data_IF_846315623549
#
_entry.id   IF_846315623549
#
_cell.length_a   1.000
_cell.length_b   1.000
_cell.length_c   1.000
_cell.angle_alpha   90.00
_cell.angle_beta   90.00
_cell.angle_gamma   90.00
#
_symmetry.space_group_name_H-M   'P 1'
#
loop_
_entity.id
_entity.type
_entity.pdbx_description
1 polymer ?
#
# COMPACT_ATOMS: atom_id res chain seq x y z
N UNK A 1 0.70 15.38 -2.28
CA UNK A 1 0.38 14.86 -1.88
C UNK A 1 2.07 13.60 -2.39
N UNK A 2 2.56 12.61 -1.84
CA UNK A 2 3.03 11.30 -2.45
C UNK A 2 2.47 10.13 -2.09
N UNK A 3 2.79 9.13 -3.19
CA UNK A 3 2.56 7.56 -3.35
C UNK A 3 3.65 6.51 -2.90
N UNK A 4 3.70 5.72 -2.12
CA UNK A 4 5.39 5.05 -1.85
C UNK A 4 4.72 4.21 -2.04
N UNK A 5 5.51 3.66 -2.97
CA UNK A 5 5.26 1.84 -3.70
C UNK A 5 5.85 0.95 -3.41
N UNK A 6 5.68 0.05 -3.02
CA UNK A 6 6.50 -1.34 -2.93
C UNK A 6 6.02 -2.61 -3.55
N UNK A 7 6.96 -3.71 -3.98
CA UNK A 7 6.03 -4.52 -4.56
C UNK A 7 6.86 -6.04 -3.63
N UNK A 8 6.03 -6.91 -3.49
CA UNK A 8 6.56 -7.90 -2.79
C UNK A 8 6.15 -9.36 -3.44
N UNK A 9 7.33 -10.24 -3.42
CA UNK A 9 6.91 -11.52 -3.50
C UNK A 9 7.03 -12.49 -2.18
N UNK A 10 5.70 -13.05 -1.96
CA UNK A 10 5.29 -13.67 -0.87
C UNK A 10 6.08 -15.06 -0.94
N UNK A 11 6.13 -15.80 0.16
CA UNK A 11 6.51 -17.10 0.20
C UNK A 11 5.29 -18.23 -0.20
N UNK A 12 5.33 -19.22 -1.18
CA UNK A 12 4.07 -19.61 -1.66
C UNK A 12 3.78 -20.32 -0.13
N UNK A 13 1.76 -20.15 0.22
CA UNK A 13 1.20 -20.77 1.04
C UNK A 13 1.42 -19.23 2.49
N UNK A 14 1.96 -18.55 2.07
CA UNK A 14 2.34 -17.38 3.91
C UNK A 14 1.28 -16.17 2.88
N UNK A 15 0.27 -16.31 1.66
CA UNK A 15 -0.54 -15.28 1.60
C UNK A 15 -1.63 -14.90 2.79
N UNK A 16 -2.06 -15.50 3.26
CA UNK A 16 -2.82 -15.05 4.23
C UNK A 16 -2.09 -14.36 5.51
N UNK A 17 -1.17 -15.16 5.55
CA UNK A 17 -0.33 -14.06 7.22
C UNK A 17 -0.17 -13.31 6.22
N UNK A 18 0.99 -13.15 5.00
CA UNK A 18 0.91 -11.78 4.78
C UNK A 18 -0.11 -10.55 4.62
N UNK A 19 -1.55 -10.92 3.91
CA UNK A 19 -2.34 -10.00 4.01
C UNK A 19 -2.51 -9.69 5.41
N UNK A 20 -2.60 -10.40 6.40
CA UNK A 20 -3.06 -10.02 7.51
C UNK A 20 -1.93 -8.27 8.08
N UNK A 21 -1.35 -8.11 7.34
CA UNK A 21 0.10 -7.29 8.03
C UNK A 21 -0.58 -6.19 7.04
N UNK A 22 -0.94 -6.41 5.91
CA UNK A 22 -1.00 -5.10 5.15
C UNK A 22 -2.37 -4.50 4.61
N UNK A 23 -3.28 -5.71 4.67
CA UNK A 23 -4.73 -5.65 4.81
C UNK A 23 -5.27 -4.18 5.28
N UNK A 24 -6.90 -3.85 4.75
CA UNK A 24 -7.42 -2.75 5.62
C UNK A 24 -7.25 -2.91 7.03
N UNK A 25 -7.34 -3.95 8.03
CA UNK A 25 -7.71 -4.24 9.18
C UNK A 25 -6.40 -4.70 9.73
N UNK A 26 -5.45 -4.47 9.15
CA UNK A 26 -3.74 -5.15 8.97
C UNK A 26 -2.91 -4.29 10.14
N UNK A 27 -1.93 -4.82 10.40
CA UNK A 27 -1.00 -4.47 12.06
C UNK A 27 -0.34 -3.17 11.55
N UNK A 28 0.30 -3.15 9.89
CA UNK A 28 0.85 -2.09 8.76
C UNK A 28 0.00 -1.03 9.03
N UNK A 29 -1.01 -1.04 8.44
CA UNK A 29 -2.12 -0.36 8.11
C UNK A 29 -2.17 0.64 9.26
N UNK A 30 -2.94 -0.12 10.65
CA UNK A 30 -3.30 0.72 11.72
C UNK A 30 -1.93 1.32 11.92
N UNK A 31 -0.47 0.67 12.12
CA UNK A 31 0.11 1.69 12.34
C UNK A 31 0.33 2.85 11.21
N UNK A 32 -0.22 3.26 10.67
CA UNK A 32 -0.04 4.21 9.15
C UNK A 32 -1.08 5.23 9.89
N UNK A 33 -2.15 4.72 9.73
CA UNK A 33 -3.58 5.24 10.39
C UNK A 33 -3.40 6.58 11.90
N UNK A 34 -1.98 5.64 12.54
CA UNK A 34 -1.42 6.96 13.55
C UNK A 34 -1.65 8.49 13.26
N UNK A 35 -1.04 8.31 11.94
CA UNK A 35 -0.55 9.97 11.33
C UNK A 35 -1.54 10.48 10.65
N UNK A 36 -2.15 11.86 10.86
CA UNK A 36 -3.12 12.39 10.28
C UNK A 36 -2.54 12.51 8.63
N UNK A 37 -1.06 12.23 8.32
CA UNK A 37 -0.80 12.64 6.72
C UNK A 37 -1.07 11.36 5.86
N UNK A 38 -1.06 9.77 6.64
CA UNK A 38 -2.29 8.71 6.26
C UNK A 38 -3.31 9.08 5.30
N UNK A 39 -2.98 9.02 4.45
CA UNK A 39 -4.61 9.54 3.39
C UNK A 39 -5.23 7.89 2.66
N UNK A 40 -4.31 7.08 3.21
CA UNK A 40 -5.13 5.62 2.54
C UNK A 40 -3.68 4.61 1.46
N UNK A 41 -4.18 3.65 1.63
CA UNK A 41 -3.13 2.77 0.72
C UNK A 41 -4.28 1.80 -0.50
N UNK A 42 -3.39 1.58 -1.65
CA UNK A 42 -4.12 -0.03 -1.96
C UNK A 42 -3.22 -0.96 -1.90
N UNK A 43 -3.68 -2.19 -1.80
CA UNK A 43 -2.88 -3.06 -1.54
C UNK A 43 -3.88 -4.20 -2.75
N UNK A 44 -2.91 -5.08 -3.19
CA UNK A 44 -3.07 -5.35 -4.34
C UNK A 44 -2.39 -6.87 -4.93
N UNK A 45 -3.03 -7.86 -4.95
CA UNK A 45 -2.42 -9.04 -5.58
C UNK A 45 -2.38 -9.02 -7.45
N UNK A 46 -1.61 -9.46 -8.00
CA UNK A 46 -1.72 -9.78 -9.63
C UNK A 46 -2.68 -10.65 -9.74
N UNK A 47 -3.16 -10.42 -11.03
CA UNK A 47 -3.97 -11.49 -11.18
C UNK A 47 -3.55 -12.74 -11.46
N UNK A 48 -2.08 -12.46 -12.17
CA UNK A 48 -1.39 -13.92 -12.71
C UNK A 48 -0.43 -14.12 -11.59
N UNK A 49 -0.42 -13.72 -10.58
CA UNK A 49 0.22 -14.61 -9.72
C UNK A 49 -0.20 -14.29 -7.90
N UNK A 50 -0.55 -15.99 -7.84
CA UNK A 50 -0.74 -15.36 -6.26
C UNK A 50 -0.36 -15.17 -5.38
N UNK A 51 1.43 -14.96 -5.15
CA UNK A 51 2.32 -14.81 -4.38
C UNK A 51 2.92 -13.06 -5.15
N UNK A 52 2.42 -12.48 -5.78
CA UNK A 52 2.91 -10.94 -6.11
C UNK A 52 2.34 -10.10 -5.80
N UNK A 53 2.89 -8.96 -4.92
CA UNK A 53 1.76 -8.15 -4.28
C UNK A 53 2.53 -7.03 -4.35
N UNK A 54 1.25 -5.67 -4.70
CA UNK A 54 1.97 -4.47 -4.78
C UNK A 54 1.13 -3.70 -3.74
N UNK A 55 1.70 -2.76 -2.73
CA UNK A 55 1.51 -2.07 -1.90
C UNK A 55 1.44 -0.54 -2.28
N UNK A 56 0.67 0.70 -2.30
CA UNK A 56 0.31 1.95 -2.79
C UNK A 56 0.32 2.64 -1.31
N UNK A 57 1.08 3.35 -0.85
CA UNK A 57 0.70 4.00 0.12
C UNK A 57 0.65 5.72 0.17
N UNK A 58 -0.30 6.25 -0.12
CA UNK A 58 -0.29 8.05 0.24
C UNK A 58 -0.12 8.20 1.38
N UNK A 59 0.45 9.40 1.02
CA UNK A 59 0.81 10.71 2.43
C UNK A 59 0.98 11.88 1.94
N UNK A 60 0.37 12.83 2.83
CA UNK A 60 -0.04 14.16 2.51
C UNK A 60 1.99 14.51 1.75
N UNK A 61 2.82 14.43 2.75
CA UNK A 61 3.75 15.12 2.41
C UNK A 61 5.09 14.37 3.08
N UNK A 62 5.83 14.39 2.20
CA UNK A 62 7.31 13.44 2.65
C UNK A 62 7.85 14.04 4.12
N UNK A 63 7.85 14.95 4.36
CA UNK A 63 8.61 15.23 5.64
C UNK A 63 7.97 14.50 6.84
N UNK A 64 6.50 14.26 6.82
CA UNK A 64 5.25 13.87 7.63
C UNK A 64 5.83 11.81 7.39
N UNK A 65 5.89 11.47 6.21
CA UNK A 65 5.78 10.20 6.37
C UNK A 65 7.60 9.51 6.73
N UNK A 66 8.17 10.01 6.82
CA UNK A 66 9.79 10.47 7.22
C UNK A 66 9.72 10.44 8.80
N UNK A 67 9.00 11.46 9.44
CA UNK A 67 8.37 11.31 10.92
C UNK A 67 7.82 10.35 11.10
N UNK A 68 7.15 9.88 10.38
CA UNK A 68 6.49 8.79 11.12
C UNK A 68 6.89 7.68 11.26
N UNK A 69 8.01 7.08 10.08
CA UNK A 69 8.93 5.90 10.37
C UNK A 69 10.28 6.37 11.18
N UNK A 70 10.47 7.62 11.65
CA UNK A 70 11.39 7.89 13.03
C UNK A 70 10.58 7.63 14.45
N UNK A 71 9.33 8.15 14.21
CA UNK A 71 8.48 7.98 15.66
C UNK A 71 7.87 6.70 16.06
N UNK A 72 7.98 5.40 14.72
CA UNK A 72 7.66 4.26 15.38
C UNK A 72 8.45 3.60 14.44
N UNK A 73 9.65 3.44 14.93
CA UNK A 73 10.71 2.75 14.21
C UNK A 73 10.73 1.36 15.15
N UNK A 74 10.67 0.87 16.26
CA UNK A 74 10.73 -0.30 17.47
C UNK A 74 9.64 -0.82 16.11
N UNK A 75 8.62 -0.10 16.06
CA UNK A 75 7.16 -1.08 15.83
C UNK A 75 6.90 -1.04 14.58
N UNK A 76 7.97 -0.25 13.82
CA UNK A 76 8.03 -1.02 12.19
C UNK A 76 8.78 -2.24 12.13
N UNK A 77 10.28 -2.21 12.97
CA UNK A 77 11.11 -3.15 13.17
C UNK A 77 10.24 -4.53 13.11
N UNK A 78 9.99 -4.28 14.08
CA UNK A 78 8.73 -5.47 14.49
C UNK A 78 8.20 -6.30 13.56
N UNK A 79 7.23 -5.71 13.00
CA UNK A 79 6.60 -5.76 11.79
C UNK A 79 7.59 -6.04 10.60
N UNK A 80 8.51 -5.63 10.63
CA UNK A 80 9.45 -5.73 9.17
C UNK A 80 10.37 -6.88 9.28
N UNK A 81 10.40 -7.28 10.82
CA UNK A 81 11.12 -8.51 11.22
C UNK A 81 9.37 -9.93 10.85
N UNK A 82 8.99 -9.32 11.05
CA UNK A 82 7.41 -10.70 10.88
C UNK A 82 7.22 -10.43 9.11
N UNK A 83 7.25 -9.84 8.87
CA UNK A 83 7.08 -9.55 7.34
C UNK A 83 8.35 -10.72 6.40
N UNK A 84 9.46 -10.14 7.18
CA UNK A 84 10.85 -11.07 6.27
C UNK A 84 10.82 -12.70 6.13
N UNK A 85 10.00 -13.03 7.40
CA UNK A 85 9.52 -14.57 7.23
C UNK A 85 8.14 -15.29 6.31
N UNK A 86 7.67 -14.18 5.56
CA UNK A 86 6.64 -14.28 4.61
C UNK A 86 7.10 -13.93 3.06
N UNK A 87 7.94 -13.47 2.98
CA UNK A 87 8.56 -12.63 1.74
C UNK A 87 10.08 -13.47 1.19
N UNK A 88 9.92 -13.76 -0.07
CA UNK A 88 10.97 -14.18 -0.55
C UNK A 88 11.94 -12.98 -1.38
N UNK A 89 10.76 -11.90 -1.51
CA UNK A 89 11.76 -10.80 -1.82
C UNK A 89 10.73 -9.49 -2.09
N UNK A 90 11.16 -8.58 -1.47
CA UNK A 90 10.69 -6.90 -1.57
C UNK A 90 11.55 -5.90 -2.12
N UNK A 91 10.60 -5.08 -3.23
CA UNK A 91 11.42 -3.95 -3.41
C UNK A 91 10.53 -2.63 -3.51
N UNK A 92 11.49 -1.61 -3.12
CA UNK A 92 11.26 -0.41 -2.86
C UNK A 92 10.99 -0.04 -4.49
N UNK A 93 9.61 0.20 -5.01
CA UNK A 93 9.46 0.88 -6.41
C UNK A 93 9.92 2.31 -6.36
N UNK A 94 9.16 2.69 -5.27
CA UNK A 94 9.38 4.44 -5.22
C UNK A 94 8.91 5.14 -4.50
N UNK A 95 8.84 6.23 -4.83
CA UNK A 95 8.07 7.52 -3.49
C UNK A 95 8.06 8.27 -4.80
N UNK A 96 6.54 8.43 -5.16
CA UNK A 96 6.25 9.45 -6.76
C UNK A 96 5.43 10.40 -6.14
N UNK A 97 5.61 11.54 -6.65
CA UNK A 97 4.68 13.11 -6.78
C UNK A 97 3.42 12.37 -7.39
N UNK A 98 2.30 12.24 -6.60
CA UNK A 98 1.09 11.75 -6.97
C UNK A 98 0.05 13.68 -7.76
N UNK A 99 0.32 13.20 -8.60
CA UNK A 99 -0.38 14.61 -10.20
C UNK A 99 -1.70 14.06 -9.64
N UNK A 100 -2.87 13.31 -10.13
CA UNK A 100 -4.26 12.99 -9.96
C UNK A 100 -4.47 11.88 -9.14
N UNK A 101 -5.73 12.11 -8.29
CA UNK A 101 -5.56 11.01 -6.90
C UNK A 101 -7.13 10.82 -6.48
N UNK A 102 -7.34 9.91 -6.96
CA UNK A 102 -7.51 8.68 -7.74
C UNK A 102 -8.02 9.68 -8.57
N UNK A 103 -7.62 10.03 -10.02
CA UNK A 103 -8.45 10.49 -11.14
C UNK A 103 -9.65 9.72 -11.47
N UNK A 104 -10.76 10.11 -10.87
CA UNK A 104 -12.32 9.86 -11.68
C UNK A 104 -12.50 10.21 -12.88
N UNK A 105 -12.65 9.11 -13.45
CA UNK A 105 -13.14 9.33 -14.78
C UNK A 105 -14.39 10.25 -14.20
N UNK A 106 -14.76 11.45 -15.24
CA UNK A 106 -15.50 12.15 -14.55
C UNK A 106 -17.32 11.60 -14.47
N UNK A 107 -17.92 12.12 -14.64
CA UNK A 107 -19.46 11.21 -13.41
C UNK A 107 -19.48 10.19 -14.68
N UNK A 108 -19.67 10.39 -14.62
CA UNK A 108 -19.93 9.84 -15.12
C UNK A 108 -19.28 8.76 -15.83
N UNK A 109 -18.79 8.59 -15.29
CA UNK A 109 -18.93 7.61 -16.48
C UNK A 109 -19.67 6.60 -16.52
N UNK A 110 -20.56 7.16 -16.23
CA UNK A 110 -20.29 6.67 -16.58
C UNK A 110 -21.36 6.17 -16.00
N UNK A 111 -22.05 6.39 -16.27
CA UNK A 111 -22.09 6.15 -15.98
C UNK A 111 -22.52 5.68 -16.67
N UNK A 112 -22.65 6.54 -17.21
CA UNK A 112 -22.93 5.43 -17.82
C UNK A 112 -22.61 4.83 -17.81
N UNK A 113 -22.56 4.92 -18.34
CA UNK A 113 -21.90 4.11 -19.52
C UNK A 113 -22.12 3.30 -19.56
N UNK A 114 -22.41 4.19 -19.45
CA UNK A 114 -22.08 2.99 -19.76
C UNK A 114 -21.56 2.82 -19.87
N UNK A 115 -21.38 3.29 -19.83
CA UNK A 115 -21.58 3.03 -20.53
C UNK A 115 -20.63 2.87 -20.63
N UNK A 116 -20.73 3.55 -21.40
CA UNK A 116 -20.00 3.42 -21.73
C UNK A 116 -19.10 3.53 -21.68
N UNK A 117 -19.94 4.04 -21.61
CA UNK A 117 -19.21 4.32 -22.70
C UNK A 117 -18.43 4.19 -22.13
N UNK A 118 -18.32 4.84 -22.51
CA UNK A 118 -17.95 4.21 -23.69
C UNK A 118 -17.42 4.01 -23.43
#
# INVERSE_FOLDING_TARGET
MIAVVWQFDVRPGAGAEFEKLYGSDGTWTELSRRSRSFLGSSFLRDIGSETRYLLVEYWGEMMVYEKHLADFQKQIDALEQQRASLVERMEAVGVFTALDVPARAGPTWSQRSGRRVE
#
